data_IF_192192579120
#
_entry.id   IF_192192579120
#
_cell.length_a   1.000
_cell.length_b   1.000
_cell.length_c   1.000
_cell.angle_alpha   90.00
_cell.angle_beta   90.00
_cell.angle_gamma   90.00
#
_symmetry.space_group_name_H-M   'P 1'
#
loop_
_entity.id
_entity.type
_entity.pdbx_description
1 polymer ?
#
# COMPACT_ATOMS: atom_id res chain seq x y z
N UNK A 1 5.00 -23.85 -9.66
CA UNK A 1 4.86 -22.27 -9.37
C UNK A 1 6.25 -21.49 -9.70
N UNK A 2 6.60 -20.18 -10.12
CA UNK A 2 7.10 -19.42 -10.66
C UNK A 2 7.77 -18.94 -9.19
N UNK A 3 8.69 -18.51 -8.24
CA UNK A 3 9.09 -17.90 -7.30
C UNK A 3 9.16 -16.72 -7.55
N UNK A 4 9.38 -16.60 -8.84
CA UNK A 4 9.78 -14.43 -9.01
C UNK A 4 8.38 -14.32 -9.77
N UNK A 5 7.41 -14.44 -9.25
CA UNK A 5 6.14 -14.17 -9.50
C UNK A 5 4.70 -14.45 -8.33
N UNK A 6 5.28 -14.64 -7.50
CA UNK A 6 4.56 -14.45 -6.31
C UNK A 6 4.04 -13.21 -6.21
N UNK A 7 2.75 -13.18 -6.22
CA UNK A 7 1.83 -11.54 -5.70
C UNK A 7 1.33 -12.04 -4.76
N UNK A 8 0.78 -10.83 -3.97
CA UNK A 8 0.04 -10.26 -2.65
C UNK A 8 -1.07 -9.71 -2.97
N UNK A 9 -2.19 -10.51 -2.36
CA UNK A 9 -3.50 -9.77 -2.27
C UNK A 9 -4.38 -9.18 -1.36
N UNK A 10 -4.90 -8.55 -0.32
CA UNK A 10 -5.72 -8.63 0.64
C UNK A 10 -6.27 -7.58 0.56
N UNK A 11 -7.53 -7.63 1.51
CA UNK A 11 -8.68 -6.45 1.51
C UNK A 11 -8.50 -6.42 2.77
N UNK A 12 -9.42 -5.17 3.31
CA UNK A 12 -9.34 -4.80 4.48
C UNK A 12 -8.49 -4.88 5.75
N UNK A 13 -8.69 -5.10 7.23
CA UNK A 13 -7.24 -5.57 8.02
C UNK A 13 -6.00 -6.45 7.05
N UNK A 14 -6.17 -7.36 5.87
CA UNK A 14 -5.56 -7.89 5.08
C UNK A 14 -4.74 -7.56 4.24
N UNK A 15 -5.70 -5.88 3.99
CA UNK A 15 -4.68 -5.28 2.74
C UNK A 15 -3.76 -4.29 3.67
N UNK A 16 -4.14 -4.47 4.79
CA UNK A 16 -2.79 -3.60 5.87
C UNK A 16 -2.08 -4.25 5.91
N UNK A 17 -2.04 -5.37 6.33
CA UNK A 17 -0.87 -6.56 6.20
C UNK A 17 -0.33 -6.84 5.21
N UNK A 18 -1.10 -6.71 4.16
CA UNK A 18 -0.45 -6.65 2.19
C UNK A 18 0.91 -5.68 1.97
N UNK A 19 0.41 -4.12 2.47
CA UNK A 19 0.98 -3.32 2.22
C UNK A 19 2.34 -2.69 3.22
N UNK A 20 2.49 -3.98 4.33
CA UNK A 20 3.91 -3.73 5.04
C UNK A 20 4.25 -5.09 4.69
N UNK A 21 4.06 -5.98 4.41
CA UNK A 21 4.78 -7.06 3.44
C UNK A 21 5.18 -6.76 2.46
N UNK A 22 4.37 -6.22 1.08
CA UNK A 22 4.91 -5.33 0.42
C UNK A 22 5.94 -4.31 0.49
N UNK A 23 5.86 -3.56 1.42
CA UNK A 23 6.87 -2.23 1.82
C UNK A 23 8.45 -3.06 1.93
N UNK A 24 8.47 -4.35 2.82
CA UNK A 24 9.70 -4.77 3.29
C UNK A 24 10.04 -6.27 2.98
N UNK A 25 9.24 -6.66 2.43
CA UNK A 25 10.02 -7.94 1.56
C UNK A 25 9.76 -8.12 0.11
N UNK A 26 10.93 -7.85 -0.64
CA UNK A 26 11.31 -7.83 -1.60
C UNK A 26 10.73 -8.89 -2.96
N UNK A 27 10.43 -9.86 -2.29
CA UNK A 27 10.45 -11.42 -2.76
C UNK A 27 8.95 -11.32 -3.86
N UNK A 28 8.15 -10.42 -2.95
CA UNK A 28 6.84 -10.27 -4.08
C UNK A 28 6.77 -9.51 -5.14
N UNK A 29 6.30 -9.97 -6.24
CA UNK A 29 6.63 -9.11 -7.27
C UNK A 29 5.06 -8.01 -7.79
N UNK A 30 3.77 -8.65 -7.27
CA UNK A 30 3.08 -7.30 -7.46
C UNK A 30 2.58 -7.31 -5.83
N UNK A 31 1.48 -6.09 -5.49
CA UNK A 31 0.89 -6.40 -4.67
C UNK A 31 -0.47 -5.48 -4.79
N UNK A 32 -1.82 -6.30 -4.40
CA UNK A 32 -3.13 -5.40 -4.45
C UNK A 32 -3.11 -5.47 -2.89
N UNK A 33 -3.75 -4.02 -2.66
CA UNK A 33 -4.31 -3.54 -1.14
C UNK A 33 -5.52 -2.55 -1.19
N UNK A 34 -6.73 -3.74 -0.93
CA UNK A 34 -7.73 -3.84 -1.20
C UNK A 34 -8.56 -3.12 -0.13
N UNK A 35 -8.99 -1.90 0.20
CA UNK A 35 -10.46 -1.19 0.86
C UNK A 35 -9.68 -1.24 2.25
N UNK A 36 -8.12 -0.91 2.41
CA UNK A 36 -7.43 -1.48 3.49
C UNK A 36 -7.68 -0.11 4.85
N UNK A 37 -8.12 0.93 4.73
CA UNK A 37 -8.76 1.84 5.42
C UNK A 37 -7.32 2.59 6.49
N UNK A 38 -7.02 2.88 7.47
CA UNK A 38 -6.15 3.44 8.44
C UNK A 38 -5.47 2.17 9.25
N UNK A 39 -4.23 2.88 8.67
CA UNK A 39 -3.23 1.88 9.14
C UNK A 39 -2.65 1.24 8.01
N UNK A 40 -3.54 1.32 6.95
CA UNK A 40 -3.53 0.61 5.60
C UNK A 40 -2.97 1.55 4.66
N UNK A 41 -3.67 1.96 3.42
CA UNK A 41 -3.39 3.08 2.46
C UNK A 41 -3.83 4.34 2.56
N UNK A 42 -5.05 4.96 3.52
CA UNK A 42 -5.46 5.49 4.17
C UNK A 42 -4.71 6.85 4.63
N UNK A 43 -4.34 7.92 4.53
CA UNK A 43 -3.76 9.43 5.38
C UNK A 43 -4.16 8.81 6.72
N UNK A 44 -3.70 8.98 7.41
CA UNK A 44 -3.85 8.56 9.06
C UNK A 44 -4.31 10.27 9.92
N UNK A 45 -3.18 11.06 8.59
CA UNK A 45 -3.54 12.44 9.05
C UNK A 45 -4.69 12.87 8.95
N UNK A 46 -5.66 12.32 7.74
CA UNK A 46 -6.88 13.06 7.36
C UNK A 46 -8.25 12.46 8.36
N UNK A 47 -8.57 13.44 8.50
CA UNK A 47 -9.60 12.74 9.43
C UNK A 47 -11.55 12.60 9.01
N UNK A 48 -11.28 11.75 8.34
CA UNK A 48 -12.45 11.14 7.76
C UNK A 48 -12.22 9.42 7.46
N UNK A 49 -14.16 8.93 8.21
CA UNK A 49 -13.73 7.42 7.71
C UNK A 49 -13.34 7.09 8.84
N UNK A 50 -12.62 5.93 9.16
CA UNK A 50 -11.96 5.28 9.99
C UNK A 50 -10.54 5.77 10.82
N UNK A 51 -10.64 6.23 12.08
CA UNK A 51 -10.06 6.96 12.59
C UNK A 51 -8.46 5.91 13.19
N UNK A 52 -7.31 6.67 13.07
CA UNK A 52 -6.47 5.83 13.88
C UNK A 52 -7.03 5.48 15.66
N UNK A 53 -7.97 6.38 16.15
CA UNK A 53 -8.02 6.07 17.45
C UNK A 53 -9.06 4.30 17.38
N UNK A 54 -9.80 4.83 16.56
CA UNK A 54 -10.90 3.20 17.07
C UNK A 54 -10.00 2.25 16.42
N UNK A 55 -8.49 1.90 15.85
CA UNK A 55 -7.81 1.03 15.47
C UNK A 55 -7.33 0.45 17.25
N UNK A 56 -7.76 1.38 18.44
CA UNK A 56 -7.55 1.17 19.85
C UNK A 56 -7.89 -0.22 20.16
N UNK A 57 -9.07 0.20 19.77
CA UNK A 57 -10.65 -0.51 19.98
C UNK A 57 -10.79 -1.92 20.52
N UNK A 58 -11.00 -2.86 20.95
CA UNK A 58 -11.30 -4.25 21.41
C UNK A 58 -11.44 -5.50 19.95
N UNK A 59 -11.74 -4.58 19.15
CA UNK A 59 -12.26 -5.25 17.61
C UNK A 59 -10.99 -5.31 16.82
N UNK A 60 -9.57 -4.36 16.99
CA UNK A 60 -8.50 -4.02 15.77
C UNK A 60 -7.12 -3.97 16.84
N UNK A 61 -7.22 -3.81 18.31
CA UNK A 61 -5.97 -3.42 18.80
C UNK A 61 -5.05 -4.09 18.18
N UNK A 62 -5.76 -5.69 18.45
CA UNK A 62 -4.42 -6.82 18.12
C UNK A 62 -4.00 -6.83 16.81
N UNK A 63 -4.42 -6.53 15.39
CA UNK A 63 -3.53 -6.06 14.29
C UNK A 63 -2.63 -5.55 14.54
N UNK A 64 -2.11 -4.53 15.05
CA UNK A 64 -1.00 -4.28 15.44
C UNK A 64 0.25 -3.82 16.27
N UNK A 65 1.01 -3.53 16.57
CA UNK A 65 2.03 -3.71 16.98
C UNK A 65 1.90 -2.59 18.14
N UNK A 66 2.42 -3.14 19.53
CA UNK A 66 2.03 -2.40 20.78
C UNK A 66 2.03 -0.78 21.00
N UNK A 67 3.34 -0.44 20.15
CA UNK A 67 3.76 0.78 19.93
C UNK A 67 3.01 2.14 19.51
N UNK A 68 1.99 1.26 18.40
CA UNK A 68 1.06 1.86 17.73
C UNK A 68 -0.19 2.34 18.40
N UNK A 69 -0.13 1.76 19.58
CA UNK A 69 -1.15 2.50 21.31
C UNK A 69 -0.70 3.57 21.52
N UNK A 70 0.60 4.00 21.09
CA UNK A 70 0.75 5.15 21.89
C UNK A 70 -0.07 6.63 21.32
N UNK A 71 -0.23 6.44 20.05
CA UNK A 71 -0.72 7.55 18.50
C UNK A 71 -2.41 7.40 18.71
N UNK A 72 -2.86 5.99 19.52
CA UNK A 72 -3.97 5.90 18.97
C UNK A 72 -4.53 5.82 20.06
N UNK A 73 -4.50 5.90 21.99
CA UNK A 73 -4.90 6.17 23.00
C UNK A 73 -3.89 6.48 24.17
N UNK A 74 -2.63 7.00 23.57
CA UNK A 74 -1.65 6.92 24.53
C UNK A 74 -1.15 8.37 24.73
N UNK A 75 -2.32 9.36 24.50
CA UNK A 75 -1.70 10.59 24.60
C UNK A 75 -0.96 11.46 23.63
N UNK A 76 -0.63 10.60 22.60
CA UNK A 76 0.75 11.46 21.27
C UNK A 76 -1.07 11.06 20.09
N UNK A 77 -1.14 11.99 19.10
CA UNK A 77 -2.24 11.99 17.78
C UNK A 77 -1.33 11.68 16.71
N UNK A 78 -2.40 11.49 15.70
CA UNK A 78 -1.94 11.21 13.88
C UNK A 78 -0.55 12.21 14.06
N UNK A 79 -1.01 13.41 14.46
CA UNK A 79 -0.06 14.67 14.03
C UNK A 79 1.73 14.32 14.25
N UNK A 80 1.82 13.41 15.76
CA UNK A 80 3.06 12.87 15.96
C UNK A 80 3.45 11.85 15.19
N UNK A 81 3.01 10.88 14.16
CA UNK A 81 3.63 10.00 13.84
C UNK A 81 4.42 10.57 12.66
N UNK A 82 5.96 9.79 13.24
CA UNK A 82 6.77 9.94 12.50
C UNK A 82 6.79 9.71 10.30
N UNK A 83 5.98 9.25 10.60
CA UNK A 83 5.43 8.98 9.00
C UNK A 83 3.74 8.70 8.92
N UNK A 84 3.37 8.51 7.81
CA UNK A 84 2.20 8.84 6.82
C UNK A 84 1.54 7.42 5.81
N UNK A 85 0.88 6.87 5.37
CA UNK A 85 0.40 6.13 4.63
C UNK A 85 1.23 5.88 3.33
N UNK A 86 1.65 7.05 2.51
CA UNK A 86 1.68 7.28 1.80
C UNK A 86 3.79 6.87 1.99
N UNK A 87 4.41 7.16 3.06
CA UNK A 87 5.51 7.01 3.01
C UNK A 87 5.99 5.46 2.91
N UNK A 88 4.94 4.36 3.43
CA UNK A 88 4.82 3.07 3.85
C UNK A 88 4.62 2.21 1.83
N UNK A 89 3.61 3.44 1.44
CA UNK A 89 3.02 3.34 -0.05
C UNK A 89 4.80 3.35 -0.97
N UNK A 90 5.23 4.10 -0.65
CA UNK A 90 6.63 4.64 -1.46
C UNK A 90 7.80 3.66 -1.08
N UNK A 91 8.02 3.36 -0.15
CA UNK A 91 8.94 1.97 0.20
C UNK A 91 8.70 0.89 -0.52
N UNK A 92 7.63 0.25 -1.62
CA UNK A 92 7.17 -0.43 -2.58
C UNK A 92 8.02 -0.09 -3.75
N UNK A 93 8.41 1.01 -4.00
CA UNK A 93 9.16 1.68 -5.71
C UNK A 93 10.33 1.20 -5.57
N UNK A 94 10.44 0.71 -6.99
CA UNK A 94 9.98 0.84 -7.92
C UNK A 94 8.78 -0.52 -8.61
N UNK A 95 8.69 -1.32 -7.12
CA UNK A 95 8.05 -2.34 -7.79
C UNK A 95 6.67 -2.47 -7.74
N UNK A 96 5.75 -3.13 -8.51
CA UNK A 96 4.41 -3.09 -8.53
C UNK A 96 3.67 -2.76 -7.67
N UNK A 97 2.41 -2.33 -7.44
CA UNK A 97 1.69 -1.95 -6.36
C UNK A 97 0.17 -1.77 -6.85
N UNK A 98 -0.97 -2.44 -6.70
CA UNK A 98 -2.14 -2.12 -7.11
C UNK A 98 -2.70 -1.03 -5.83
N UNK A 99 -3.69 -0.07 -5.39
CA UNK A 99 -4.36 0.14 -4.45
C UNK A 99 -5.91 0.51 -4.57
N UNK A 100 -6.77 -1.06 -4.61
CA UNK A 100 -8.17 -0.60 -4.63
C UNK A 100 -8.63 -0.20 -3.54
N UNK A 101 -10.31 0.30 -4.01
CA UNK A 101 -11.45 0.52 -3.11
C UNK A 101 -12.17 0.39 -3.61
N UNK A 102 -13.83 0.37 -3.13
CA UNK A 102 -15.20 0.40 -3.32
C UNK A 102 -15.46 1.86 -3.19
N UNK A 103 -16.90 1.96 -3.54
CA UNK A 103 -17.65 3.36 -3.68
C UNK A 103 -17.74 3.54 -2.28
N UNK A 104 -17.76 4.61 -1.64
CA UNK A 104 -17.99 4.90 -0.60
C UNK A 104 -19.63 5.50 -0.54
N UNK A 105 -20.25 5.50 -1.33
CA UNK A 105 -21.63 5.11 -1.77
C UNK A 105 -22.60 3.91 -1.41
N UNK A 106 -21.34 3.22 -1.48
CA UNK A 106 -21.48 1.61 -1.67
C UNK A 106 -21.28 1.27 -0.12
N UNK A 107 -21.12 1.70 0.60
CA UNK A 107 -20.64 0.69 1.98
C UNK A 107 -19.15 1.23 2.64
N UNK A 108 -18.34 1.40 1.54
CA UNK A 108 -17.10 1.84 1.59
C UNK A 108 -16.61 3.14 2.09
N UNK A 109 -17.57 4.06 2.68
CA UNK A 109 -17.14 5.15 3.23
C UNK A 109 -15.87 5.40 4.04
N UNK A 110 -16.25 4.08 5.06
CA UNK A 110 -15.20 3.93 6.36
C UNK A 110 -14.03 4.01 6.37
N UNK A 111 -13.54 3.58 4.90
CA UNK A 111 -11.70 3.09 4.54
C UNK A 111 -11.26 4.73 3.76
N UNK A 112 -12.21 5.63 3.63
CA UNK A 112 -11.38 6.85 2.88
C UNK A 112 -10.92 6.57 1.83
N UNK A 113 -11.95 6.39 0.52
CA UNK A 113 -11.24 5.61 -0.75
C UNK A 113 -10.23 7.37 -1.35
N UNK A 114 -11.35 8.34 -1.24
CA UNK A 114 -10.18 9.66 -1.23
C UNK A 114 -9.32 9.70 -0.87
N UNK A 115 -8.85 9.57 0.56
CA UNK A 115 -7.59 9.46 1.23
C UNK A 115 -6.28 8.02 0.88
N UNK A 116 -6.92 7.09 0.63
CA UNK A 116 -6.05 6.04 0.09
C UNK A 116 -5.66 6.33 -1.02
N UNK A 117 -6.29 7.06 -2.55
CA UNK A 117 -6.31 7.92 -3.67
C UNK A 117 -5.16 8.93 -3.09
N UNK A 118 -5.37 9.88 -2.24
CA UNK A 118 -4.51 10.97 -2.24
C UNK A 118 -2.67 10.51 -1.53
N UNK A 119 -2.95 9.23 -0.65
CA UNK A 119 -1.93 8.62 -0.26
C UNK A 119 -0.95 7.97 -1.64
N UNK A 120 -1.33 7.39 -2.32
CA UNK A 120 -0.67 6.66 -3.79
C UNK A 120 -0.42 8.26 -4.47
N UNK A 121 -1.13 9.48 -4.53
CA UNK A 121 -0.56 10.59 -5.66
C UNK A 121 0.77 10.55 -4.53
N UNK A 122 0.73 11.13 -3.51
CA UNK A 122 1.41 11.38 -2.23
C UNK A 122 2.94 10.59 -2.47
N UNK A 123 2.81 9.24 -2.90
CA UNK A 123 3.85 8.24 -3.33
C UNK A 123 4.51 8.11 -3.86
N UNK A 124 3.70 8.82 -5.15
CA UNK A 124 4.21 8.81 -6.83
C UNK A 124 5.84 9.62 -7.36
N UNK A 125 6.05 10.52 -6.03
CA UNK A 125 7.54 10.76 -6.37
C UNK A 125 8.95 9.78 -6.44
N UNK A 126 8.52 8.66 -5.67
CA UNK A 126 9.24 7.73 -5.13
C UNK A 126 9.12 6.58 -6.28
N UNK A 127 8.39 6.42 -7.43
CA UNK A 127 8.23 6.27 -8.51
C UNK A 127 8.74 6.75 -10.09
N UNK A 128 8.51 8.10 -10.15
CA UNK A 128 8.87 9.03 -10.66
C UNK A 128 10.68 9.23 -10.68
N UNK A 129 11.33 8.84 -9.75
CA UNK A 129 13.07 8.51 -9.67
C UNK A 129 13.38 7.45 -10.28
N UNK A 130 12.39 6.53 -10.67
CA UNK A 130 12.70 5.04 -11.66
C UNK A 130 12.21 5.25 -13.02
N UNK A 131 11.67 6.41 -13.38
CA UNK A 131 11.46 6.80 -14.44
C UNK A 131 9.74 6.08 -14.76
N UNK A 132 9.06 5.14 -13.74
CA UNK A 132 7.40 4.68 -13.81
C UNK A 132 6.49 5.79 -14.27
N UNK A 133 5.63 5.60 -15.11
CA UNK A 133 4.08 6.50 -15.32
C UNK A 133 3.83 6.32 -13.77
N UNK A 134 3.07 7.36 -13.47
CA UNK A 134 2.20 7.32 -12.02
C UNK A 134 0.46 7.88 -13.01
N UNK A 135 -0.28 7.76 -12.19
CA UNK A 135 -1.94 8.41 -12.93
C UNK A 135 -2.07 9.76 -12.32
N UNK A 136 -2.86 10.20 -13.31
CA UNK A 136 -3.16 11.58 -13.19
C UNK A 136 -3.54 12.28 -12.00
N UNK A 137 -3.64 13.54 -12.05
CA UNK A 137 -3.58 14.66 -10.88
C UNK A 137 -5.17 14.45 -10.26
N UNK A 138 -6.38 13.97 -10.74
CA UNK A 138 -7.85 14.07 -10.04
C UNK A 138 -8.14 12.57 -10.14
N UNK A 139 -8.95 11.88 -9.33
CA UNK A 139 -8.96 10.94 -8.71
C UNK A 139 -10.16 10.29 -10.01
N UNK A 140 -9.97 9.12 -10.73
CA UNK A 140 -10.28 8.48 -11.68
C UNK A 140 -11.99 8.48 -11.15
N UNK A 141 -12.78 8.03 -11.74
CA UNK A 141 -14.44 7.60 -11.76
C UNK A 141 -14.42 6.34 -11.62
N UNK A 142 -15.19 5.70 -10.64
CA UNK A 142 -15.17 4.64 -10.15
C UNK A 142 -15.70 3.21 -11.54
N UNK A 143 -14.65 2.48 -11.40
CA UNK A 143 -14.93 1.34 -12.16
C UNK A 143 -14.09 1.87 -14.07
N UNK A 144 -13.42 2.63 -14.33
CA UNK A 144 -12.03 2.94 -14.77
C UNK A 144 -10.75 2.65 -14.55
N UNK A 145 -10.76 1.16 -15.58
CA UNK A 145 -9.75 0.18 -15.96
C UNK A 145 -8.05 0.70 -16.14
N UNK A 146 -8.30 1.62 -16.80
CA UNK A 146 -7.60 2.63 -16.71
C UNK A 146 -6.24 2.92 -16.24
N UNK A 147 -7.22 3.06 -15.05
CA UNK A 147 -6.22 3.77 -13.57
C UNK A 147 -5.50 2.22 -13.22
N UNK A 148 -5.57 1.29 -13.14
CA UNK A 148 -4.47 -0.40 -12.92
C UNK A 148 -3.45 0.04 -14.06
N UNK A 149 -3.28 0.78 -14.96
CA UNK A 149 -2.43 0.67 -15.89
C UNK A 149 -1.12 1.19 -15.68
N UNK A 150 -0.50 2.14 -14.18
CA UNK A 150 0.42 2.19 -13.64
C UNK A 150 1.11 1.27 -13.12
N UNK A 151 2.15 1.39 -12.37
CA UNK A 151 3.06 0.49 -11.69
C UNK A 151 2.64 0.75 -10.50
N UNK A 152 2.45 2.08 -10.21
CA UNK A 152 2.14 2.30 -8.91
C UNK A 152 0.18 2.50 -9.63
N UNK A 153 -0.41 1.78 -9.08
CA UNK A 153 -2.33 2.09 -9.76
C UNK A 153 -3.18 2.49 -8.48
N UNK A 154 -3.90 2.63 -9.35
CA UNK A 154 -5.78 2.84 -8.41
C UNK A 154 -6.25 2.57 -9.05
N UNK A 155 -7.09 1.47 -8.45
CA UNK A 155 -8.65 1.36 -9.06
C UNK A 155 -10.00 1.37 -7.85
N UNK A 156 -11.06 1.98 -7.73
CA UNK A 156 -12.02 2.33 -7.89
C UNK A 156 -13.46 1.76 -8.54
N UNK A 157 -13.77 0.58 -7.36
CA UNK A 157 -14.47 -0.59 -8.23
C UNK A 157 -16.37 0.71 -7.92
N UNK A 158 -17.24 -0.52 -8.36
CA UNK A 158 -18.53 0.45 -8.31
C UNK A 158 -19.54 -0.70 -7.46
N UNK A 159 -19.14 -1.09 -6.98
CA UNK A 159 -19.59 -1.91 -5.73
C UNK A 159 -18.89 -1.42 -3.91
N UNK A 160 -19.23 -1.63 -2.86
CA UNK A 160 -18.52 -1.33 -1.57
C UNK A 160 -17.96 -2.35 -0.86
N UNK A 161 -17.56 -2.56 0.39
CA UNK A 161 -16.37 -3.25 1.06
C UNK A 161 -15.89 -4.78 0.68
N UNK A 162 -15.76 -4.89 -0.56
CA UNK A 162 -15.63 -5.93 -1.35
C UNK A 162 -14.65 -6.26 -1.81
N UNK A 163 -13.65 -8.04 -2.01
CA UNK A 163 -12.56 -7.68 -2.90
C UNK A 163 -12.71 -7.79 -4.25
N UNK A 164 -13.69 -8.70 -4.58
CA UNK A 164 -13.43 -9.89 -5.64
C UNK A 164 -13.72 -9.09 -6.86
N UNK A 165 -14.78 -7.45 -6.99
CA UNK A 165 -14.44 -6.54 -7.93
C UNK A 165 -13.20 -5.92 -8.68
N UNK A 166 -12.22 -6.11 -7.67
CA UNK A 166 -10.79 -5.81 -7.42
C UNK A 166 -9.34 -6.54 -8.47
N UNK A 167 -10.29 -7.75 -8.24
CA UNK A 167 -9.14 -9.19 -8.48
C UNK A 167 -8.98 -9.08 -10.24
N UNK A 168 -10.01 -9.02 -11.18
CA UNK A 168 -9.45 -8.72 -13.06
C UNK A 168 -8.90 -7.15 -12.81
N UNK A 169 -8.95 -6.57 -12.23
CA UNK A 169 -7.74 -5.50 -12.53
C UNK A 169 -6.65 -5.62 -11.48
N UNK A 170 -6.35 -6.32 -10.58
CA UNK A 170 -4.97 -6.94 -9.89
C UNK A 170 -4.81 -8.17 -11.07
N UNK A 171 -5.39 -8.89 -11.50
CA UNK A 171 -4.92 -10.08 -12.63
C UNK A 171 -4.38 -9.43 -13.99
N UNK A 172 -5.09 -8.26 -14.31
CA UNK A 172 -4.55 -7.49 -15.53
C UNK A 172 -3.27 -6.70 -15.02
N UNK A 173 -2.79 -6.06 -13.60
CA UNK A 173 -1.66 -5.31 -13.15
C UNK A 173 -0.75 -6.04 -12.82
N UNK A 174 -1.12 -7.08 -12.83
CA UNK A 174 -0.01 -8.59 -12.30
C UNK A 174 0.63 -9.05 -13.69
N UNK A 175 -0.33 -9.47 -14.62
CA UNK A 175 0.10 -9.56 -15.69
C UNK A 175 1.07 -8.86 -16.19
N UNK A 176 1.10 -7.43 -16.18
CA UNK A 176 1.62 -6.17 -17.14
C UNK A 176 2.94 -6.46 -16.28
N UNK A 177 3.23 -6.45 -15.22
CA UNK A 177 4.15 -5.57 -13.92
C UNK A 177 5.12 -6.59 -13.31
N UNK A 178 3.98 -7.62 -13.12
CA UNK A 178 5.11 -8.66 -12.23
C UNK A 178 5.62 -9.64 -13.58
N UNK A 179 6.77 -8.85 -14.30
CA UNK A 179 7.78 -9.13 -14.67
C UNK A 179 8.95 -10.05 -13.88
N UNK A 180 9.74 -11.07 -14.85
CA UNK A 180 10.34 -11.79 -14.31
C UNK A 180 11.35 -10.86 -13.33
N UNK A 181 11.94 -11.05 -12.42
CA UNK A 181 12.75 -10.28 -11.82
C UNK A 181 14.54 -10.29 -12.13
N UNK A 182 14.99 -9.66 -13.02
CA UNK A 182 15.91 -9.06 -13.13
C UNK A 182 16.64 -9.00 -12.33
N UNK A 183 17.14 -10.11 -11.61
CA UNK A 183 18.16 -9.86 -10.37
C UNK A 183 18.67 -8.66 -10.00
N UNK A 184 18.15 -7.29 -9.30
CA UNK A 184 18.65 -6.29 -9.04
C UNK A 184 19.41 -7.34 -7.32
N UNK A 185 20.21 -7.70 -7.17
CA UNK A 185 21.55 -8.17 -6.02
C UNK A 185 21.27 -7.05 -4.96
N UNK A 186 20.07 -6.86 -4.56
CA UNK A 186 20.93 -6.06 -3.12
C UNK A 186 22.39 -6.61 -2.21
N UNK A 187 22.83 -5.49 -2.69
CA UNK A 187 24.23 -5.53 -1.58
C UNK A 187 23.72 -5.21 -0.60
N UNK A 188 23.66 -5.90 0.37
CA UNK A 188 23.66 -5.74 2.29
C UNK A 188 24.70 -4.84 2.28
N UNK A 189 24.54 -3.58 3.02
CA UNK A 189 25.03 -2.88 3.21
C UNK A 189 26.27 -2.96 4.55
N UNK A 190 25.33 -3.82 4.89
CA UNK A 190 26.21 -4.32 6.58
C UNK A 190 27.39 -5.36 6.20
N UNK A 191 27.02 -6.16 5.20
CA UNK A 191 28.16 -7.35 4.72
C UNK A 191 29.28 -6.65 4.57
N UNK A 192 28.91 -5.19 3.07
CA UNK A 192 29.97 -4.63 2.67
C UNK A 192 31.01 -4.13 3.72
N UNK A 193 30.12 -3.84 4.79
CA UNK A 193 31.26 -3.30 5.75
C UNK A 193 32.39 -3.91 6.20
N UNK A 194 31.94 -5.22 6.72
CA UNK A 194 32.80 -6.16 7.19
C UNK A 194 33.42 -6.63 6.32
N UNK A 195 33.78 -6.81 5.44
CA UNK A 195 34.83 -7.12 4.37
C UNK A 195 35.68 -6.38 4.10
N UNK A 196 35.26 -5.17 4.31
CA UNK A 196 36.48 -4.33 4.23
C UNK A 196 37.30 -3.62 5.71
N UNK A 197 36.83 -4.23 6.88
CA UNK A 197 37.66 -4.44 7.99
C UNK A 197 38.53 -5.67 8.01
N UNK A 198 38.41 -6.59 7.78
CA UNK A 198 39.18 -7.80 7.41
C UNK A 198 40.55 -7.81 6.63
N UNK A 199 40.79 -6.62 6.00
CA UNK A 199 42.35 -6.72 5.71
C UNK A 199 43.04 -5.20 6.43
N UNK A 200 43.59 -5.75 7.70
CA UNK A 200 44.40 -5.07 8.28
C UNK A 200 45.17 -5.95 9.26
#
# INVERSE_FOLDING_TARGET
INPARISLAGHSRFGKAVLVAAAFDHAFADADVSSSGAGGAKLMRRDFGERWENMAGSGAFHWFAPNVMAYASGGKTTADLPIDAHTLIALRAPRALLVTSGMASKGDAWVDPTGMWQAVRAAEPAWAIFGASVPGDSMPDPGHPDDAAYRLGWYQHTEGHVPWPGYEQFYAHEARFAAPRTTVRYRDPVKTHRARRGMG
#
